data_IF_974000873974
#
_entry.id   IF_974000873974
#
_cell.length_a   1.000
_cell.length_b   1.000
_cell.length_c   1.000
_cell.angle_alpha   90.00
_cell.angle_beta   90.00
_cell.angle_gamma   90.00
#
_symmetry.space_group_name_H-M   'P 1'
#
loop_
_entity.id
_entity.type
_entity.pdbx_description
1 polymer ?
#
# COMPACT_ATOMS: atom_id res chain seq x y z
N UNK A 1 -0.84 28.16 -3.66
CA UNK A 1 -0.21 26.62 -3.11
C UNK A 1 0.22 26.14 -1.81
N UNK A 2 -0.16 25.00 -0.98
CA UNK A 2 -0.73 24.46 0.23
C UNK A 2 1.21 24.51 0.59
N UNK A 3 1.47 24.79 1.84
CA UNK A 3 2.36 24.45 2.64
C UNK A 3 2.46 22.96 3.34
N UNK A 4 3.88 22.31 2.49
CA UNK A 4 4.25 21.15 3.17
C UNK A 4 4.38 20.81 4.87
N UNK A 5 4.06 20.08 5.58
CA UNK A 5 3.79 20.07 7.03
C UNK A 5 5.03 18.87 6.98
N UNK A 6 6.05 18.57 8.16
CA UNK A 6 6.32 16.67 8.50
C UNK A 6 5.76 17.47 10.08
N UNK A 7 5.32 15.77 10.60
CA UNK A 7 4.94 15.41 11.53
C UNK A 7 5.65 13.94 12.25
N UNK A 8 5.73 14.03 13.47
CA UNK A 8 6.25 13.38 14.16
C UNK A 8 5.72 11.89 13.76
N UNK A 9 6.00 10.69 13.66
CA UNK A 9 5.91 9.30 13.35
C UNK A 9 4.77 9.30 14.54
N UNK A 10 3.65 8.28 14.47
CA UNK A 10 2.63 7.94 15.35
C UNK A 10 3.63 6.74 15.93
N UNK A 11 3.19 6.94 17.61
CA UNK A 11 4.11 5.83 18.60
C UNK A 11 3.82 4.37 17.92
N UNK A 12 2.66 4.05 17.68
CA UNK A 12 2.50 2.49 17.36
C UNK A 12 2.97 2.40 15.56
N UNK A 13 3.16 3.20 15.17
CA UNK A 13 4.15 2.73 13.70
C UNK A 13 5.30 2.26 13.60
N UNK A 14 5.01 0.99 12.99
CA UNK A 14 6.45 0.75 12.24
C UNK A 14 6.79 0.87 11.65
N UNK A 15 8.32 1.20 11.24
CA UNK A 15 8.83 2.07 10.28
C UNK A 15 8.81 0.67 8.76
N UNK A 16 8.86 0.46 8.86
CA UNK A 16 9.04 -1.39 8.31
C UNK A 16 7.97 -2.43 8.39
N UNK A 17 6.82 -2.71 7.73
CA UNK A 17 6.37 -4.06 7.73
C UNK A 17 6.14 -4.69 6.56
N UNK A 18 6.89 -5.89 6.94
CA UNK A 18 7.13 -7.05 6.10
C UNK A 18 7.13 -8.47 6.65
N UNK A 19 5.42 -8.75 6.87
CA UNK A 19 4.92 -9.99 7.11
C UNK A 19 5.66 -10.94 6.43
N UNK A 20 6.11 -12.25 7.26
CA UNK A 20 6.62 -13.30 6.86
C UNK A 20 4.85 -14.09 6.14
N UNK A 21 4.75 -14.35 5.06
CA UNK A 21 3.40 -15.29 4.94
C UNK A 21 3.71 -16.28 4.18
N UNK A 22 4.49 -17.07 5.21
CA UNK A 22 4.72 -18.65 4.50
C UNK A 22 3.65 -19.87 5.08
N UNK A 23 2.89 -19.20 5.88
CA UNK A 23 1.23 -20.09 6.62
C UNK A 23 0.33 -19.90 5.79
N UNK A 24 0.32 -18.28 5.25
CA UNK A 24 -0.71 -18.33 4.13
C UNK A 24 -0.70 -19.14 2.82
N UNK A 25 0.44 -18.70 2.58
CA UNK A 25 1.19 -20.01 0.63
C UNK A 25 0.54 -21.21 1.28
N UNK A 26 1.39 -21.88 2.45
CA UNK A 26 1.21 -23.06 2.37
C UNK A 26 -0.60 -23.45 2.73
N UNK A 27 -0.90 -23.50 4.03
CA UNK A 27 -2.51 -23.48 4.43
C UNK A 27 -3.50 -23.01 3.86
N UNK A 28 -3.16 -21.69 2.81
CA UNK A 28 -4.16 -21.07 1.99
C UNK A 28 -4.08 -21.37 0.65
N UNK A 29 -2.78 -21.97 0.00
CA UNK A 29 -2.36 -21.55 -1.45
C UNK A 29 -2.29 -20.21 -1.51
N UNK A 30 -2.10 -19.35 -0.83
CA UNK A 30 -2.52 -17.68 -0.99
C UNK A 30 -1.24 -17.00 -1.12
N UNK A 31 -0.63 -16.41 -2.24
CA UNK A 31 0.00 -15.38 -2.40
C UNK A 31 -0.44 -13.70 -2.78
N UNK A 32 0.59 -13.03 -2.62
CA UNK A 32 0.31 -11.73 -3.32
C UNK A 32 0.68 -12.29 -4.73
N UNK A 33 -0.53 -11.58 -5.73
CA UNK A 33 -0.42 -11.55 -7.42
C UNK A 33 -0.37 -10.08 -8.32
N UNK A 34 -0.37 -8.78 -7.47
CA UNK A 34 0.11 -7.73 -7.85
C UNK A 34 1.16 -7.11 -7.03
N UNK A 35 2.45 -7.14 -8.28
CA UNK A 35 3.52 -6.37 -7.72
C UNK A 35 2.88 -4.90 -7.18
N UNK A 36 4.41 -4.15 -6.51
CA UNK A 36 3.86 -2.40 -6.04
C UNK A 36 3.55 -1.78 -7.40
N UNK A 37 4.38 -1.99 -8.46
CA UNK A 37 4.54 -0.94 -9.22
C UNK A 37 2.63 -0.91 -10.41
N UNK A 38 1.76 -2.22 -10.23
CA UNK A 38 0.70 -2.63 -11.43
C UNK A 38 -0.37 -1.63 -9.60
N UNK A 39 0.05 -2.09 -8.54
CA UNK A 39 -0.74 -1.74 -7.75
C UNK A 39 -1.03 -0.04 -7.40
N UNK A 40 0.21 0.49 -7.45
CA UNK A 40 0.47 1.43 -7.30
C UNK A 40 -0.11 2.49 -8.38
N UNK A 41 -0.23 1.96 -9.39
CA UNK A 41 -1.04 2.37 -10.84
C UNK A 41 -2.39 2.34 -10.82
N UNK A 42 -2.86 1.40 -10.56
CA UNK A 42 -4.12 1.05 -10.51
C UNK A 42 -4.89 1.92 -9.71
N UNK A 43 -4.01 2.56 -8.68
CA UNK A 43 -4.97 3.42 -7.31
C UNK A 43 -4.73 4.60 -7.63
N UNK A 44 -3.49 5.09 -8.01
CA UNK A 44 -3.51 6.53 -9.51
C UNK A 44 -4.85 6.45 -10.40
N UNK A 45 -4.79 5.46 -11.00
CA UNK A 45 -5.92 5.72 -11.98
C UNK A 45 -7.16 5.92 -11.76
N UNK A 46 -7.57 5.18 -10.47
CA UNK A 46 -9.07 4.99 -10.22
C UNK A 46 -9.26 6.48 -9.26
N UNK A 47 -8.19 7.31 -8.84
CA UNK A 47 -8.06 8.70 -7.83
C UNK A 47 -8.68 9.58 -9.53
N UNK A 48 -8.13 9.25 -10.57
CA UNK A 48 -7.42 10.27 -11.73
C UNK A 48 -9.39 10.02 -12.20
N UNK A 49 -9.90 9.16 -12.39
CA UNK A 49 -10.77 8.61 -12.82
C UNK A 49 -12.27 9.15 -12.21
N UNK A 50 -12.12 9.65 -10.61
CA UNK A 50 -13.07 10.29 -9.70
C UNK A 50 -12.68 11.54 -9.80
N UNK A 51 -11.95 12.02 -9.55
CA UNK A 51 -11.24 13.80 -9.96
C UNK A 51 -11.76 13.98 -11.88
N UNK A 52 -12.47 13.30 -12.25
CA UNK A 52 -13.15 13.82 -13.49
C UNK A 52 -14.51 13.39 -13.79
N UNK A 53 -15.10 12.94 -13.06
CA UNK A 53 -16.47 12.82 -12.33
C UNK A 53 -17.26 14.08 -11.77
#
# INVERSE_FOLDING_TARGET
>A
SSTIVHLPLPKDDPQRRCPDITRAKEWLGWEPKVDLQQGLGNTIDWYRKLSEA
#
